data_IF_910282259484
#
_entry.id   IF_910282259484
#
_cell.length_a   1.000
_cell.length_b   1.000
_cell.length_c   1.000
_cell.angle_alpha   90.00
_cell.angle_beta   90.00
_cell.angle_gamma   90.00
#
_symmetry.space_group_name_H-M   'P 1'
#
loop_
_entity.id
_entity.type
_entity.pdbx_description
1 polymer ?
#
# COMPACT_ATOMS: atom_id res chain seq x y z
N UNK A 1 -27.11 0.95 5.31
CA UNK A 1 -26.63 -0.07 6.20
C UNK A 1 -24.36 0.37 6.17
N UNK A 2 -24.64 0.67 7.72
CA UNK A 2 -22.89 0.37 8.22
C UNK A 2 -21.97 -0.04 7.89
N UNK A 3 -21.33 0.06 6.56
CA UNK A 3 -20.36 -0.42 5.99
C UNK A 3 -19.30 -0.48 7.25
N UNK A 4 -18.95 -1.54 8.00
CA UNK A 4 -18.24 -1.73 9.30
C UNK A 4 -16.32 -1.61 8.49
N UNK A 5 -15.79 -0.21 8.49
CA UNK A 5 -14.74 -0.07 8.30
C UNK A 5 -13.98 -0.91 8.70
N UNK A 6 -13.30 -1.98 7.87
CA UNK A 6 -12.34 -2.93 8.19
C UNK A 6 -11.44 -2.16 8.81
N UNK A 7 -10.58 -2.14 10.16
CA UNK A 7 -10.08 -1.46 11.08
C UNK A 7 -8.65 -2.43 11.21
N UNK A 8 -7.69 -1.89 10.77
CA UNK A 8 -6.27 -2.88 10.88
C UNK A 8 -6.06 -2.19 11.65
N UNK A 9 -5.18 -2.73 12.33
CA UNK A 9 -4.22 -2.02 13.30
C UNK A 9 -3.15 -1.04 12.40
N UNK A 10 -2.81 0.49 13.12
CA UNK A 10 -2.21 1.27 12.34
C UNK A 10 -0.52 0.10 12.82
N UNK A 11 0.58 0.67 11.27
CA UNK A 11 1.26 -0.11 11.27
C UNK A 11 2.57 0.40 12.37
N UNK A 12 3.00 -0.29 12.93
CA UNK A 12 3.78 0.28 13.98
C UNK A 12 5.53 0.43 13.56
N UNK A 13 5.85 -0.26 12.45
CA UNK A 13 6.83 -0.69 12.10
C UNK A 13 7.61 -2.49 11.75
N UNK A 14 6.47 -3.15 13.35
CA UNK A 14 7.02 -4.64 13.60
C UNK A 14 5.92 -5.35 12.85
N UNK A 15 5.98 -6.66 12.31
CA UNK A 15 5.28 -7.99 12.14
C UNK A 15 4.64 -7.33 10.81
N UNK A 16 5.96 -6.87 9.68
CA UNK A 16 5.49 -6.45 8.24
C UNK A 16 4.54 -7.45 7.76
N UNK A 17 4.81 -8.33 7.62
CA UNK A 17 4.41 -9.44 6.93
C UNK A 17 2.85 -9.66 7.11
N UNK A 18 2.06 -9.69 8.25
CA UNK A 18 1.25 -10.04 9.23
C UNK A 18 0.25 -8.38 8.60
N UNK A 19 0.70 -7.09 8.56
CA UNK A 19 0.18 -6.04 8.31
C UNK A 19 -0.10 -6.42 7.05
N UNK A 20 0.74 -5.72 6.30
CA UNK A 20 0.85 -5.97 4.51
C UNK A 20 -0.20 -7.08 3.95
N UNK A 21 -0.53 -8.02 4.86
CA UNK A 21 -1.40 -9.19 4.41
C UNK A 21 -3.02 -8.56 4.97
N UNK A 22 -2.67 -7.93 5.82
CA UNK A 22 -4.06 -7.59 6.13
C UNK A 22 -4.74 -6.24 5.40
N UNK A 23 -3.83 -5.27 5.10
CA UNK A 23 -3.72 -4.62 4.14
C UNK A 23 -4.11 -4.72 2.66
N UNK A 24 -3.27 -5.91 2.49
CA UNK A 24 -3.53 -6.14 0.83
C UNK A 24 -5.44 -6.74 0.67
N UNK A 25 -5.87 -7.16 2.01
CA UNK A 25 -7.10 -7.75 2.12
C UNK A 25 -8.20 -6.64 2.03
N UNK A 26 -7.90 -5.25 2.78
CA UNK A 26 -8.27 -4.08 2.95
C UNK A 26 -8.49 -3.43 1.42
N UNK A 27 -7.34 -3.50 1.04
CA UNK A 27 -7.34 -2.68 -0.55
C UNK A 27 -7.85 -3.48 -1.92
N UNK A 28 -8.12 -4.83 -1.28
CA UNK A 28 -8.93 -5.63 -1.95
C UNK A 28 -10.91 -5.96 -2.23
N UNK A 29 -11.17 -5.40 -0.71
CA UNK A 29 -12.36 -5.29 -0.49
C UNK A 29 -12.73 -3.89 -1.02
N UNK A 30 -11.71 -2.82 -1.41
CA UNK A 30 -12.04 -1.42 -2.06
C UNK A 30 -12.16 -1.15 -3.16
N UNK A 31 -11.80 -1.94 -4.01
CA UNK A 31 -11.09 -2.29 -5.49
C UNK A 31 -10.34 -1.50 -5.49
N UNK A 32 -9.31 -1.72 -5.14
CA UNK A 32 -8.08 -0.75 -5.06
C UNK A 32 -6.62 -1.53 -5.42
N UNK A 33 -6.49 -2.82 -4.82
CA UNK A 33 -5.15 -3.49 -5.20
C UNK A 33 -4.85 -3.57 -6.58
N UNK A 34 -5.44 -3.62 -8.11
CA UNK A 34 -4.89 -3.35 -8.67
C UNK A 34 -4.15 -2.50 -9.34
N UNK A 35 -4.58 -1.32 -8.46
CA UNK A 35 -3.77 -0.02 -8.67
C UNK A 35 -2.06 -0.03 -7.71
N UNK A 36 -2.04 -0.64 -6.53
CA UNK A 36 -1.73 -1.01 -5.42
C UNK A 36 -0.19 -2.08 -6.44
N UNK A 37 -0.45 -2.70 -6.73
CA UNK A 37 0.03 -4.27 -7.18
C UNK A 37 0.66 -3.73 -8.93
N UNK A 38 0.25 -3.12 -9.49
CA UNK A 38 0.97 -2.42 -10.69
C UNK A 38 0.21 -3.37 -11.52
N UNK A 39 -0.80 -4.24 -11.39
CA UNK A 39 -1.45 -5.00 -12.68
C UNK A 39 -2.07 -4.07 -13.84
N UNK A 40 -2.57 -2.63 -12.84
CA UNK A 40 -3.06 -1.40 -13.61
C UNK A 40 -2.30 -0.59 -13.36
N UNK A 41 -1.74 0.36 -14.85
CA UNK A 41 -0.74 1.86 -14.56
C UNK A 41 -1.30 3.02 -15.37
N UNK A 42 -0.75 3.56 -15.13
CA UNK A 42 -1.13 5.22 -15.51
C UNK A 42 -1.09 4.99 -17.39
N UNK A 43 -0.31 4.22 -17.60
CA UNK A 43 0.03 4.46 -19.13
C UNK A 43 -1.26 3.00 -20.17
N UNK A 44 -1.61 2.45 -19.06
CA UNK A 44 -2.56 1.49 -20.07
C UNK A 44 -4.04 2.42 -19.95
N UNK A 45 -3.73 3.25 -19.91
CA UNK A 45 -4.98 4.37 -19.77
C UNK A 45 -5.42 4.83 -20.69
N UNK A 46 -6.00 4.22 -21.91
CA UNK A 46 -6.42 4.81 -23.19
C UNK A 46 -7.21 6.25 -23.36
N UNK A 47 -8.50 6.14 -22.24
CA UNK A 47 -9.76 7.35 -22.62
C UNK A 47 -9.72 7.86 -21.07
N UNK A 48 -10.02 9.31 -21.40
CA UNK A 48 -9.95 10.50 -20.49
C UNK A 48 -10.60 9.44 -19.29
N UNK A 49 -11.80 8.54 -19.12
CA UNK A 49 -12.70 8.54 -17.99
C UNK A 49 -11.63 6.83 -17.27
N UNK A 50 -10.90 6.93 -17.90
CA UNK A 50 -10.10 5.74 -17.32
C UNK A 50 -8.88 5.91 -16.50
N UNK A 51 -8.36 7.39 -16.94
CA UNK A 51 -7.24 8.07 -16.30
C UNK A 51 -7.65 8.50 -15.12
N UNK A 52 -8.65 9.22 -15.11
CA UNK A 52 -9.94 9.39 -14.17
C UNK A 52 -9.97 8.68 -13.01
N UNK A 53 -10.33 7.22 -13.40
CA UNK A 53 -10.85 6.39 -12.72
C UNK A 53 -9.69 5.81 -12.14
N UNK A 54 -8.59 5.39 -12.69
CA UNK A 54 -7.08 5.17 -11.77
C UNK A 54 -7.11 6.19 -11.39
N UNK A 55 -6.50 7.70 -11.50
CA UNK A 55 -6.20 8.37 -10.51
C UNK A 55 -7.40 8.47 -9.13
N UNK A 56 -8.27 8.58 -9.39
CA UNK A 56 -8.92 8.63 -8.09
C UNK A 56 -8.86 7.23 -7.50
N UNK A 57 -8.53 5.36 -8.36
CA UNK A 57 -8.72 4.58 -7.17
C UNK A 57 -6.83 4.65 -6.49
N UNK A 58 -5.77 5.69 -7.25
CA UNK A 58 -4.75 5.26 -6.70
C UNK A 58 -4.56 6.22 -5.75
N UNK A 59 -5.34 7.59 -5.53
CA UNK A 59 -5.63 8.65 -4.57
C UNK A 59 -6.24 7.79 -3.04
N UNK A 60 -7.18 7.36 -3.69
CA UNK A 60 -7.96 6.74 -2.46
C UNK A 60 -6.87 5.36 -1.90
N UNK A 61 -6.31 4.67 -2.47
CA UNK A 61 -5.66 3.45 -2.18
C UNK A 61 -4.06 4.39 -1.14
N UNK A 62 -3.38 5.31 -1.66
CA UNK A 62 -2.91 5.99 -0.96
C UNK A 62 -2.97 6.39 0.49
N UNK A 63 -3.99 7.41 0.65
CA UNK A 63 -5.45 7.51 1.35
C UNK A 63 -5.23 6.93 2.73
N UNK A 64 -5.74 5.04 1.85
CA UNK A 64 -5.40 3.98 2.86
C UNK A 64 -4.42 3.47 3.48
N UNK A 65 -3.42 3.42 2.72
CA UNK A 65 -1.95 3.11 3.09
C UNK A 65 -1.46 4.24 4.02
N UNK A 66 -1.58 5.47 3.59
CA UNK A 66 -1.14 6.18 4.84
C UNK A 66 -1.97 6.40 5.94
N UNK A 67 -3.02 6.22 6.10
CA UNK A 67 -3.97 6.75 7.32
C UNK A 67 -3.47 5.11 8.05
N UNK A 68 -3.39 4.10 7.81
CA UNK A 68 -3.24 3.00 8.64
C UNK A 68 -1.67 2.75 8.43
N UNK A 69 -1.18 4.04 8.91
CA UNK A 69 0.57 3.76 10.05
C UNK A 69 0.62 4.63 10.31
N UNK A 70 1.21 4.30 11.45
CA UNK A 70 1.81 5.55 12.42
C UNK A 70 2.58 6.58 12.00
N UNK A 71 2.36 7.73 12.74
CA UNK A 71 3.29 9.14 12.40
C UNK A 71 4.74 8.83 11.96
N UNK A 72 5.38 7.40 12.71
CA UNK A 72 6.45 7.70 12.74
C UNK A 72 7.00 6.69 11.56
N UNK A 73 6.43 5.89 11.19
CA UNK A 73 6.48 5.42 9.76
C UNK A 73 5.90 6.15 8.23
N UNK A 74 5.12 7.04 8.44
CA UNK A 74 4.86 8.05 7.30
C UNK A 74 5.87 8.35 6.54
N UNK A 75 7.24 8.95 6.99
CA UNK A 75 8.59 9.50 5.65
C UNK A 75 9.00 8.26 5.03
N UNK A 76 8.42 6.98 5.02
CA UNK A 76 8.56 6.10 4.42
C UNK A 76 7.79 6.15 2.99
N UNK A 77 6.50 6.96 3.15
CA UNK A 77 5.85 6.82 2.14
C UNK A 77 5.11 7.88 1.56
N UNK A 78 5.80 8.97 2.20
CA UNK A 78 5.26 10.83 2.32
C UNK A 78 5.82 10.99 1.11
N UNK A 79 7.19 10.83 0.36
CA UNK A 79 7.63 10.68 -0.92
C UNK A 79 7.15 10.27 -2.08
N UNK A 80 6.23 9.71 -1.58
CA UNK A 80 5.89 8.06 -2.86
C UNK A 80 4.90 9.25 -3.99
N UNK A 81 5.09 8.73 -5.30
CA UNK A 81 4.70 9.64 -6.60
C UNK A 81 2.77 8.76 -6.91
N UNK A 82 2.19 7.26 -5.87
CA UNK A 82 1.44 7.47 -5.91
C UNK A 82 1.81 5.97 -5.07
N UNK A 83 -0.02 5.12 -5.33
CA UNK A 83 0.01 3.87 -4.14
C UNK A 83 0.62 2.66 -4.87
N UNK A 84 1.07 2.67 -5.71
CA UNK A 84 2.16 1.76 -6.07
C UNK A 84 3.47 2.15 -5.71
N UNK A 85 3.87 3.04 -6.08
CA UNK A 85 5.36 3.35 -5.51
C UNK A 85 5.41 3.41 -3.76
N UNK A 86 4.12 3.81 -3.33
CA UNK A 86 4.45 3.56 -1.44
C UNK A 86 4.48 2.29 -1.44
N UNK A 87 3.73 1.50 -1.99
CA UNK A 87 4.08 -0.21 -1.57
C UNK A 87 4.95 -0.72 -2.01
N UNK A 88 5.49 -0.63 -3.28
CA UNK A 88 6.74 -1.00 -3.69
C UNK A 88 7.70 -0.51 -2.27
N UNK A 89 7.90 0.45 -1.79
CA UNK A 89 8.67 1.47 -1.12
C UNK A 89 8.66 0.49 0.51
N UNK A 90 7.82 0.40 1.21
CA UNK A 90 7.33 -0.60 2.21
C UNK A 90 7.88 -1.96 2.09
N UNK A 91 7.57 -3.07 0.72
CA UNK A 91 8.39 -3.97 0.57
C UNK A 91 9.94 -4.07 0.78
N UNK A 92 10.01 -3.01 -0.30
CA UNK A 92 11.84 -2.74 -0.10
C UNK A 92 12.31 -2.59 1.20
N UNK A 93 11.96 -1.59 2.10
CA UNK A 93 12.45 -1.41 3.37
C UNK A 93 12.02 -2.78 4.35
N UNK A 94 11.27 -3.63 4.68
CA UNK A 94 11.15 -4.57 5.45
C UNK A 94 11.27 -5.77 4.85
N UNK A 95 11.21 -6.02 3.94
CA UNK A 95 11.25 -7.17 3.05
C UNK A 95 12.74 -7.36 3.03
N UNK A 96 13.24 -6.46 2.10
CA UNK A 96 15.27 -6.01 2.26
C UNK A 96 15.81 -6.80 3.73
N UNK A 97 15.33 -6.27 4.71
CA UNK A 97 15.59 -5.83 6.23
C UNK A 97 15.10 -7.31 6.51
N UNK A 98 14.46 -8.10 6.43
CA UNK A 98 13.93 -9.35 7.12
C UNK A 98 15.09 -10.43 6.19
N UNK A 99 15.08 -10.20 4.79
CA UNK A 99 16.17 -11.15 4.33
C UNK A 99 17.95 -10.98 5.01
N UNK A 100 18.30 -9.79 5.52
CA UNK A 100 19.31 -9.69 5.89
C UNK A 100 19.15 -10.32 7.25
N UNK A 101 18.58 -9.65 8.01
CA UNK A 101 18.38 -10.32 9.36
C UNK A 101 18.56 -12.13 9.61
N UNK A 102 17.83 -12.68 8.47
CA UNK A 102 18.28 -14.15 7.95
C UNK A 102 19.80 -14.23 7.79
N UNK A 103 20.57 -13.55 6.96
CA UNK A 103 21.62 -14.17 7.02
C UNK A 103 22.87 -13.74 8.04
N UNK A 104 22.34 -13.37 8.70
CA UNK A 104 23.45 -12.44 9.79
C UNK A 104 23.38 -13.61 11.29
N UNK A 105 21.92 -14.53 11.24
CA UNK A 105 21.73 -15.57 11.80
C UNK A 105 22.27 -16.86 11.55
N UNK A 106 23.27 -16.72 10.57
CA UNK A 106 23.91 -18.34 10.33
C UNK A 106 25.78 -17.95 10.65
#
# INVERSE_FOLDING_TARGET
MDASSLRISKFDGTNFHAWKFKMQMVLEERDLWEVVSGEIKAEQCETQLDQATYKRKSRKAMAVICLAMEDSQLPLVRSASGACDAWSRLEDHFEKKSLANKLVAL
#
